data_IF_816868793507
#
_entry.id   IF_816868793507
#
_cell.length_a   1.000
_cell.length_b   1.000
_cell.length_c   1.000
_cell.angle_alpha   90.00
_cell.angle_beta   90.00
_cell.angle_gamma   90.00
#
_symmetry.space_group_name_H-M   'P 1'
#
loop_
_entity.id
_entity.type
_entity.pdbx_description
1 polymer ?
#
# COMPACT_ATOMS: atom_id res chain seq x y z
N UNK A 1 -13.03 0.35 -28.51
CA UNK A 1 -12.87 1.31 -26.98
C UNK A 1 -11.89 1.59 -26.66
N UNK A 2 -11.51 3.06 -26.31
CA UNK A 2 -10.37 3.48 -25.88
C UNK A 2 -8.97 2.64 -25.21
N UNK A 3 -8.64 2.67 -25.61
CA UNK A 3 -6.95 1.89 -24.98
C UNK A 3 -6.60 1.82 -23.33
N UNK A 4 -6.72 3.44 -23.53
CA UNK A 4 -5.93 4.21 -22.27
C UNK A 4 -6.97 3.67 -21.37
N UNK A 5 -8.00 3.84 -21.73
CA UNK A 5 -9.44 3.42 -20.22
C UNK A 5 -9.12 2.17 -20.00
N UNK A 6 -9.05 0.63 -20.73
CA UNK A 6 -8.42 -0.28 -20.28
C UNK A 6 -6.81 -0.75 -19.69
N UNK A 7 -5.87 0.96 -20.03
CA UNK A 7 -4.59 0.77 -19.83
C UNK A 7 -4.58 0.98 -17.93
N UNK A 8 -5.29 1.88 -17.80
CA UNK A 8 -6.06 2.19 -16.43
C UNK A 8 -6.66 1.81 -15.39
N UNK A 9 -7.70 1.05 -15.87
CA UNK A 9 -8.38 0.13 -15.05
C UNK A 9 -7.36 -1.33 -14.83
N UNK A 10 -6.20 -1.88 -16.05
CA UNK A 10 -5.42 -2.98 -15.87
C UNK A 10 -4.59 -2.08 -14.60
N UNK A 11 -3.90 -1.40 -15.10
CA UNK A 11 -3.08 -0.99 -13.52
C UNK A 11 -3.31 -1.01 -12.61
N UNK A 12 -4.61 -0.47 -12.57
CA UNK A 12 -5.31 0.13 -10.99
C UNK A 12 -5.32 -1.66 -10.24
N UNK A 13 -5.59 -2.32 -11.11
CA UNK A 13 -6.20 -3.61 -10.72
C UNK A 13 -4.96 -4.37 -10.26
N UNK A 14 -3.75 -4.23 -11.04
CA UNK A 14 -2.00 -4.91 -10.20
C UNK A 14 -1.96 -4.28 -9.09
N UNK A 15 -2.32 -2.36 -8.81
CA UNK A 15 -2.04 -2.33 -7.53
C UNK A 15 -2.43 -2.89 -6.65
N UNK A 16 -3.70 -3.02 -6.93
CA UNK A 16 -4.78 -3.33 -5.77
C UNK A 16 -4.40 -4.81 -5.45
N UNK A 17 -3.86 -5.48 -6.75
CA UNK A 17 -3.81 -7.08 -6.23
C UNK A 17 -2.26 -7.30 -5.66
N UNK A 18 -1.17 -6.46 -5.58
CA UNK A 18 -0.32 -6.11 -4.84
C UNK A 18 -0.22 -5.94 -3.43
N UNK A 19 -1.12 -4.67 -3.50
CA UNK A 19 -1.35 -4.72 -1.74
C UNK A 19 -1.93 -5.86 -1.30
N UNK A 20 -3.21 -6.58 -1.92
CA UNK A 20 -3.51 -8.03 -1.15
C UNK A 20 -2.72 -8.88 -0.69
N UNK A 21 -1.58 -9.05 -1.61
CA UNK A 21 -0.65 -9.88 -1.77
C UNK A 21 0.43 -9.14 -0.79
N UNK A 22 0.70 -8.28 -0.42
CA UNK A 22 1.15 -7.26 0.78
C UNK A 22 0.57 -7.53 2.22
N UNK A 23 -0.32 -7.36 2.20
CA UNK A 23 -1.43 -7.58 3.40
C UNK A 23 -1.10 -9.12 3.87
N UNK A 24 -0.84 -10.01 2.74
CA UNK A 24 -0.72 -11.57 3.12
C UNK A 24 0.27 -11.18 3.73
N UNK A 25 1.60 -10.78 3.08
CA UNK A 25 2.96 -10.82 3.77
C UNK A 25 2.97 -10.06 4.86
N UNK A 26 2.68 -9.10 4.99
CA UNK A 26 2.73 -8.42 6.72
C UNK A 26 1.94 -9.22 7.42
N UNK A 27 0.88 -9.87 7.38
CA UNK A 27 0.09 -10.67 8.27
C UNK A 27 0.92 -11.98 8.80
N UNK A 28 1.46 -12.22 7.72
CA UNK A 28 2.19 -13.66 7.90
C UNK A 28 3.62 -12.79 8.78
N UNK A 29 4.49 -12.06 8.46
CA UNK A 29 5.58 -11.57 9.26
C UNK A 29 4.91 -11.15 10.78
N UNK A 30 3.33 -10.72 10.78
CA UNK A 30 3.55 -10.26 11.73
C UNK A 30 3.50 -11.78 13.02
N UNK A 31 3.29 -12.49 12.60
CA UNK A 31 2.70 -14.26 13.22
C UNK A 31 4.96 -14.45 13.05
N UNK A 32 5.64 -14.75 12.60
CA UNK A 32 6.58 -14.54 12.06
C UNK A 32 7.67 -13.58 13.51
N UNK A 33 7.52 -12.71 13.37
CA UNK A 33 8.78 -11.98 14.08
C UNK A 33 9.45 -12.21 15.45
N UNK A 34 8.46 -12.70 16.32
CA UNK A 34 9.04 -13.51 17.51
C UNK A 34 9.70 -14.68 16.86
N UNK A 35 9.95 -15.35 15.76
CA UNK A 35 10.62 -16.21 15.95
C UNK A 35 12.25 -15.63 14.52
N UNK A 36 11.84 -14.82 13.73
CA UNK A 36 12.57 -14.54 12.59
C UNK A 36 12.78 -12.98 12.30
N UNK A 37 13.26 -12.50 13.27
CA UNK A 37 12.96 -10.92 12.76
C UNK A 37 13.98 -10.35 11.72
N UNK A 38 15.06 -10.98 11.01
CA UNK A 38 15.62 -10.45 10.09
C UNK A 38 15.20 -10.52 8.27
N UNK A 39 13.59 -10.65 8.51
CA UNK A 39 12.78 -11.05 6.63
C UNK A 39 12.29 -9.49 6.82
N UNK A 40 12.73 -8.26 7.70
CA UNK A 40 11.81 -7.05 7.44
C UNK A 40 12.41 -6.24 6.53
N UNK A 41 13.19 -6.49 6.21
CA UNK A 41 14.29 -5.11 5.72
C UNK A 41 13.68 -5.44 3.89
N UNK A 42 13.30 -6.60 3.37
CA UNK A 42 12.71 -6.99 2.11
C UNK A 42 11.07 -6.57 2.19
N UNK A 43 10.88 -7.14 3.15
CA UNK A 43 9.53 -6.70 2.91
C UNK A 43 8.85 -4.82 2.81
N UNK A 44 9.99 -4.24 4.17
CA UNK A 44 10.16 -2.38 3.37
C UNK A 44 10.36 -2.44 2.66
N UNK A 45 11.54 -2.69 1.66
CA UNK A 45 11.69 -2.25 0.12
C UNK A 45 10.57 -2.76 -0.88
N UNK A 46 9.43 -4.02 -0.28
CA UNK A 46 8.51 -4.03 -1.02
C UNK A 46 7.34 -3.17 -0.82
N UNK A 47 7.00 -3.22 0.00
CA UNK A 47 6.28 -1.67 0.65
C UNK A 47 6.62 -0.60 0.12
N UNK A 48 7.81 -0.08 0.01
CA UNK A 48 7.90 1.28 -1.13
C UNK A 48 7.71 1.34 -2.71
N UNK A 49 8.15 -0.23 -3.13
CA UNK A 49 8.16 -0.18 -4.46
C UNK A 49 6.59 -0.33 -4.40
N UNK A 50 5.97 -0.96 -3.56
CA UNK A 50 4.22 -0.46 -4.59
C UNK A 50 3.39 0.54 -4.01
N UNK A 51 4.32 1.78 -3.16
CA UNK A 51 3.92 2.75 -2.61
C UNK A 51 4.01 3.73 -3.97
N UNK A 52 5.49 3.73 -4.06
CA UNK A 52 5.99 4.71 -5.24
C UNK A 52 4.73 4.25 -6.39
N UNK A 53 4.84 2.86 -6.77
CA UNK A 53 3.74 3.08 -8.15
C UNK A 53 2.45 3.42 -7.76
N UNK A 54 2.00 3.26 -6.67
CA UNK A 54 0.82 4.06 -6.52
C UNK A 54 0.59 5.45 -6.93
N UNK A 55 1.81 6.02 -6.63
CA UNK A 55 2.20 7.48 -6.32
C UNK A 55 2.13 8.07 -7.94
N UNK A 56 2.79 7.52 -8.36
CA UNK A 56 2.81 7.41 -9.72
C UNK A 56 1.80 7.26 -10.67
N UNK A 57 1.21 6.15 -10.26
CA UNK A 57 -0.28 5.84 -10.61
C UNK A 57 -1.70 7.12 -11.06
N UNK A 58 -1.69 7.63 -9.28
CA UNK A 58 -2.38 8.43 -9.10
C UNK A 58 -1.51 9.84 -9.93
N UNK A 59 -0.88 10.21 -10.09
CA UNK A 59 -0.46 11.35 -10.19
C UNK A 59 -0.91 11.29 -12.15
N UNK A 60 -0.60 10.06 -12.51
CA UNK A 60 -0.79 9.65 -14.47
C UNK A 60 -2.54 10.00 -14.20
N UNK A 61 -3.18 9.58 -13.32
CA UNK A 61 -4.30 9.37 -13.78
C UNK A 61 -5.16 10.90 -13.57
N UNK A 62 -4.88 11.05 -12.53
CA UNK A 62 -5.28 12.86 -12.39
C UNK A 62 -5.34 13.31 -13.46
N UNK A 63 -5.24 13.26 -14.81
CA UNK A 63 -5.49 14.29 -15.71
C UNK A 63 -6.51 13.24 -16.67
N UNK A 64 -6.88 11.92 -16.67
CA UNK A 64 -7.09 11.05 -17.73
C UNK A 64 -8.86 11.33 -17.35
N UNK A 65 -9.64 11.50 -19.14
CA UNK A 65 -11.03 11.75 -18.84
C UNK A 65 -11.36 10.16 -19.26
N UNK A 66 -12.56 9.78 -18.33
CA UNK A 66 -13.20 8.79 -18.70
C UNK A 66 -14.72 8.87 -19.46
N UNK A 67 -14.63 8.44 -20.68
CA UNK A 67 -15.88 9.19 -21.27
C UNK A 67 -16.96 7.82 -21.53
N UNK A 68 -16.36 5.99 -20.81
CA UNK A 68 -17.11 4.91 -20.83
C UNK A 68 -17.82 5.18 -19.76
N UNK A 69 -19.07 5.00 -19.04
CA UNK A 69 -19.92 5.00 -17.77
C UNK A 69 -19.47 3.87 -17.19
N UNK A 70 -19.65 2.64 -17.71
CA UNK A 70 -19.03 1.38 -17.36
C UNK A 70 -17.58 1.52 -16.53
N UNK A 71 -16.90 1.54 -17.55
CA UNK A 71 -15.80 1.63 -17.30
C UNK A 71 -15.20 2.90 -15.84
N UNK A 72 -15.03 3.78 -16.50
CA UNK A 72 -15.55 4.82 -15.23
C UNK A 72 -16.27 4.49 -13.83
N UNK A 73 -17.53 3.49 -13.52
CA UNK A 73 -17.81 2.83 -12.55
C UNK A 73 -16.96 2.36 -12.00
N UNK A 74 -16.09 1.10 -12.60
CA UNK A 74 -14.86 0.31 -12.44
C UNK A 74 -13.87 0.98 -11.46
N UNK A 75 -13.73 1.62 -12.25
CA UNK A 75 -12.30 2.27 -11.97
C UNK A 75 -12.70 3.24 -10.82
N UNK A 76 -13.90 3.75 -10.66
CA UNK A 76 -14.24 4.94 -9.39
C UNK A 76 -14.27 3.48 -7.93
N UNK A 77 -14.92 2.26 -8.47
CA UNK A 77 -14.32 1.20 -7.45
C UNK A 77 -13.53 0.85 -6.79
N UNK A 78 -12.15 0.54 -7.68
CA UNK A 78 -11.22 0.38 -7.62
C UNK A 78 -10.42 1.11 -6.73
N UNK A 79 -10.51 2.28 -7.01
CA UNK A 79 -10.24 3.64 -6.63
C UNK A 79 -10.72 3.64 -5.70
N UNK A 80 -11.55 3.57 -5.00
CA UNK A 80 -12.34 3.44 -3.52
C UNK A 80 -11.47 2.43 -2.60
N UNK A 81 -11.83 1.05 -2.99
CA UNK A 81 -11.26 0.16 -2.63
C UNK A 81 -9.75 0.26 -2.01
N UNK A 82 -9.03 1.17 -2.81
CA UNK A 82 -7.60 1.24 -3.11
C UNK A 82 -7.28 2.49 -1.60
N UNK A 83 -7.99 3.33 -1.63
CA UNK A 83 -7.74 4.75 -1.21
C UNK A 83 -8.57 4.33 0.25
N UNK A 84 -9.81 3.89 0.69
CA UNK A 84 -10.94 3.50 1.60
C UNK A 84 -10.19 2.21 2.36
N UNK A 85 -9.59 1.05 2.27
CA UNK A 85 -9.39 0.04 2.21
C UNK A 85 -7.86 -0.48 2.32
N UNK A 86 -7.35 -0.89 0.86
CA UNK A 86 -6.29 -0.92 0.82
C UNK A 86 -5.09 -0.84 1.54
N UNK A 87 -4.93 0.63 1.26
CA UNK A 87 -3.77 1.42 1.64
C UNK A 87 -4.24 1.88 2.94
N UNK A 88 -5.25 2.26 3.61
CA UNK A 88 -5.31 2.63 5.01
C UNK A 88 -5.10 1.10 6.12
N UNK A 89 -5.66 -0.15 5.86
CA UNK A 89 -5.38 -1.64 6.53
C UNK A 89 -3.60 -2.18 6.30
N UNK A 90 -3.00 -1.17 5.51
CA UNK A 90 -1.52 -1.64 5.41
C UNK A 90 -1.12 -0.65 6.03
N UNK A 91 -1.22 0.37 6.49
CA UNK A 91 -0.69 1.32 7.15
C UNK A 91 -1.05 0.83 8.66
N UNK A 92 -2.00 0.58 9.44
CA UNK A 92 -2.60 -0.05 10.41
C UNK A 92 -1.91 -1.27 10.72
N UNK A 93 -1.91 -2.09 9.62
CA UNK A 93 -1.00 -3.12 10.14
C UNK A 93 0.58 -3.27 10.54
N UNK A 94 1.66 -2.27 9.60
CA UNK A 94 2.59 -1.59 9.76
C UNK A 94 2.01 -1.58 11.38
N UNK A 95 1.29 -0.46 11.41
CA UNK A 95 1.87 0.08 12.82
C UNK A 95 1.75 -0.64 14.12
N UNK A 96 0.89 -1.87 13.92
CA UNK A 96 0.96 -3.04 14.63
C UNK A 96 2.01 -3.91 15.01
N UNK A 97 3.16 -3.99 13.71
CA UNK A 97 4.50 -3.99 13.60
C UNK A 97 5.18 -3.61 14.40
N UNK A 98 5.08 -2.08 14.35
CA UNK A 98 5.92 -1.46 14.89
C UNK A 98 6.18 -1.39 16.58
N UNK A 99 4.96 -1.24 16.89
CA UNK A 99 4.34 -1.48 18.30
C UNK A 99 4.74 -3.17 18.63
N UNK A 100 4.80 -3.95 17.90
CA UNK A 100 5.48 -5.00 18.44
C UNK A 100 6.72 -4.64 18.53
N UNK A 101 7.60 -4.80 17.54
CA UNK A 101 8.76 -4.44 17.40
C UNK A 101 9.10 -3.87 18.46
N UNK A 102 8.78 -2.32 18.81
CA UNK A 102 9.33 -1.81 19.85
C UNK A 102 9.03 -2.10 21.22
N UNK A 103 7.95 -2.84 21.84
CA UNK A 103 7.64 -3.72 22.78
C UNK A 103 8.57 -5.09 22.87
N UNK A 104 9.53 -5.48 21.91
CA UNK A 104 9.97 -6.65 22.54
C UNK A 104 11.64 -6.90 21.72
N UNK A 105 11.56 -5.32 21.02
CA UNK A 105 13.24 -5.34 20.79
C UNK A 105 13.56 -3.73 20.22
N UNK A 106 13.24 -3.20 21.55
CA UNK A 106 13.38 -1.70 21.73
C UNK A 106 14.61 -1.47 21.08
N UNK A 107 15.96 -1.88 21.27
CA UNK A 107 17.15 -1.34 21.05
C UNK A 107 17.91 -1.59 19.14
N UNK A 108 17.47 -3.29 19.04
CA UNK A 108 18.04 -3.50 17.85
C UNK A 108 17.70 -3.18 16.49
N UNK A 109 15.89 -2.93 16.54
CA UNK A 109 15.62 -2.48 15.13
C UNK A 109 15.00 -0.85 15.09
N UNK A 110 15.78 -0.47 15.73
CA UNK A 110 15.53 1.20 15.77
C UNK A 110 15.48 1.72 14.28
N UNK A 111 15.95 1.58 13.34
CA UNK A 111 16.25 1.77 12.19
C UNK A 111 14.98 1.36 11.53
N UNK A 112 14.81 0.35 11.52
CA UNK A 112 13.79 -0.20 10.75
C UNK A 112 11.97 0.32 11.06
N UNK A 113 12.02 0.18 12.77
CA UNK A 113 11.19 1.17 13.16
C UNK A 113 10.72 2.64 12.99
N UNK A 114 11.80 3.12 12.82
CA UNK A 114 11.50 4.63 11.93
C UNK A 114 11.22 4.48 10.66
N UNK A 115 11.39 3.63 9.75
CA UNK A 115 11.34 3.08 8.25
C UNK A 115 9.98 2.89 8.43
N UNK A 116 8.84 2.14 9.25
CA UNK A 116 8.20 1.47 9.56
C UNK A 116 7.22 3.15 9.46
N UNK A 117 7.45 3.58 10.41
CA UNK A 117 6.70 4.51 10.62
C UNK A 117 6.71 6.08 9.85
N UNK A 118 7.42 5.91 9.01
CA UNK A 118 8.00 7.17 7.50
C UNK A 118 6.87 6.44 6.57
N UNK A 119 6.79 5.30 6.42
CA UNK A 119 6.29 4.62 5.58
C UNK A 119 4.66 4.44 5.83
N UNK A 120 4.42 4.20 7.07
CA UNK A 120 3.01 4.27 7.62
C UNK A 120 2.26 5.78 7.23
N UNK A 121 2.91 6.55 7.85
CA UNK A 121 2.57 8.41 7.94
C UNK A 121 2.45 8.16 6.09
N UNK A 122 2.94 7.88 5.13
CA UNK A 122 3.32 8.01 3.99
C UNK A 122 1.81 7.29 3.08
N UNK A 123 1.81 6.24 3.71
CA UNK A 123 0.43 5.88 3.30
C UNK A 123 -0.78 6.36 4.12
N UNK A 124 -0.90 6.83 5.39
CA UNK A 124 -2.22 7.87 5.37
C UNK A 124 -2.27 9.26 5.04
N UNK A 125 -1.60 9.33 4.76
CA UNK A 125 -1.27 10.72 3.90
C UNK A 125 -2.00 10.52 2.22
N UNK A 126 -1.22 9.75 1.59
CA UNK A 126 -1.62 9.32 0.54
C UNK A 126 -3.19 8.37 0.47
N UNK A 127 -3.76 7.95 1.48
CA UNK A 127 -5.20 7.67 1.61
C UNK A 127 -6.36 8.97 1.88
N UNK A 128 -5.72 9.87 2.29
CA UNK A 128 -6.44 10.98 2.65
C UNK A 128 -6.52 12.48 1.10
N UNK A 129 -5.73 11.82 0.24
CA UNK A 129 -5.19 13.37 -0.27
C UNK A 129 -6.10 12.78 -2.00
N UNK A 130 -6.64 13.62 -2.15
CA UNK A 130 -7.40 14.20 -3.06
C UNK A 130 -9.30 13.61 -2.77
N UNK A 131 -9.57 13.95 -1.62
CA UNK A 131 -11.10 14.03 -1.78
C UNK A 131 -11.80 15.29 -2.04
#
# INVERSE_FOLDING_TARGET
MNNLQVEVLNKLREIVDEYEELITRIKYYKQLIRAEPESLSDLLSSIEAIYNRTVDFFEEYNGIKIDNDEMHRYIRAYLAYLKLISIPYTAELLSDIKNLIERQFSDRFSKEVGKIADITERLKLLSETNS
#
